data_IF_544752134728
#
_entry.id   IF_544752134728
#
_cell.length_a   1.000
_cell.length_b   1.000
_cell.length_c   1.000
_cell.angle_alpha   90.00
_cell.angle_beta   90.00
_cell.angle_gamma   90.00
#
_symmetry.space_group_name_H-M   'P 1'
#
loop_
_entity.id
_entity.type
_entity.pdbx_description
1 polymer ?
#
# COMPACT_ATOMS: atom_id res chain seq x y z
N UNK A 1 20.85 40.30 -24.94
CA UNK A 1 19.89 40.48 -23.63
C UNK A 1 18.41 39.45 -24.11
N UNK A 2 18.77 37.85 -23.40
CA UNK A 2 17.37 37.44 -23.67
C UNK A 2 17.17 36.01 -22.79
N UNK A 3 16.51 35.68 -21.59
CA UNK A 3 15.83 34.87 -21.52
C UNK A 3 16.42 33.82 -20.95
N UNK A 4 16.69 33.24 -19.28
CA UNK A 4 17.27 32.35 -18.68
C UNK A 4 15.84 32.36 -17.80
N UNK A 5 15.01 32.14 -18.13
CA UNK A 5 13.44 32.10 -17.32
C UNK A 5 12.66 30.83 -17.55
N UNK A 6 13.17 29.54 -17.28
CA UNK A 6 12.16 28.39 -17.81
C UNK A 6 13.25 27.49 -16.77
N UNK A 7 13.00 26.92 -15.47
CA UNK A 7 11.67 26.36 -15.13
C UNK A 7 12.00 26.35 -13.38
N UNK A 8 10.79 26.95 -13.02
CA UNK A 8 10.49 27.54 -11.37
C UNK A 8 9.40 26.73 -11.59
N UNK A 9 9.56 24.85 -11.35
CA UNK A 9 8.46 24.16 -10.68
C UNK A 9 8.39 24.05 -9.67
N UNK A 10 7.70 24.10 -8.40
CA UNK A 10 7.99 24.42 -6.93
C UNK A 10 8.76 23.08 -6.48
N UNK A 11 10.03 23.07 -6.51
CA UNK A 11 11.01 22.61 -6.26
C UNK A 11 11.41 22.23 -4.89
N UNK A 12 10.11 21.86 -4.16
CA UNK A 12 10.41 21.44 -2.57
C UNK A 12 11.75 20.93 -2.57
N UNK A 13 12.68 21.00 -1.45
CA UNK A 13 14.16 21.25 -1.11
C UNK A 13 13.95 19.80 -0.41
N UNK A 14 14.18 18.94 -1.16
CA UNK A 14 14.33 17.51 -0.65
C UNK A 14 14.83 17.08 0.57
N UNK A 15 15.92 18.21 1.00
CA UNK A 15 16.93 17.66 2.37
C UNK A 15 15.79 18.90 2.90
N UNK A 16 14.69 19.55 2.99
CA UNK A 16 14.40 19.75 3.86
C UNK A 16 12.80 18.78 4.07
N UNK A 17 12.18 17.88 2.64
CA UNK A 17 11.25 17.20 3.21
C UNK A 17 11.66 16.03 3.42
N UNK A 18 13.16 15.34 3.42
CA UNK A 18 13.74 14.21 3.90
C UNK A 18 13.56 14.34 5.57
N UNK A 19 14.82 15.89 5.59
CA UNK A 19 14.55 16.03 7.46
C UNK A 19 13.20 15.70 7.79
N UNK A 20 11.97 16.41 7.36
CA UNK A 20 10.64 16.27 7.93
C UNK A 20 9.86 15.29 7.62
N UNK A 21 10.08 14.23 6.82
CA UNK A 21 9.76 12.77 6.69
C UNK A 21 10.07 12.25 8.09
N UNK A 22 11.82 11.95 8.26
CA UNK A 22 12.62 11.51 9.43
C UNK A 22 11.64 12.13 10.91
N UNK A 23 11.69 12.59 10.65
CA UNK A 23 11.72 13.88 12.45
C UNK A 23 9.89 13.30 12.65
N UNK A 24 9.02 12.74 11.50
CA UNK A 24 7.89 12.67 11.59
C UNK A 24 7.35 11.39 11.72
N UNK A 25 8.24 10.28 10.55
CA UNK A 25 8.07 8.98 10.84
C UNK A 25 8.44 8.46 12.09
N UNK A 26 9.90 8.64 12.61
CA UNK A 26 10.07 8.80 13.71
C UNK A 26 8.82 8.95 15.44
N UNK A 27 8.71 9.80 14.98
CA UNK A 27 7.60 10.65 16.04
C UNK A 27 6.30 9.38 16.60
N UNK A 28 5.87 8.78 15.71
CA UNK A 28 4.72 7.76 15.69
C UNK A 28 3.51 8.78 15.44
N UNK A 29 3.57 9.64 14.29
CA UNK A 29 2.20 10.35 14.26
C UNK A 29 1.39 11.37 15.27
N UNK A 30 2.86 11.67 16.48
CA UNK A 30 2.01 12.83 17.48
C UNK A 30 1.99 13.96 17.11
N UNK A 31 2.58 14.93 16.26
CA UNK A 31 3.28 16.23 15.92
C UNK A 31 2.95 16.86 14.81
N UNK A 32 2.80 15.99 13.66
CA UNK A 32 2.45 16.67 12.60
C UNK A 32 1.05 16.01 11.87
N UNK A 33 0.59 16.50 10.87
CA UNK A 33 -0.65 15.76 10.07
C UNK A 33 -0.55 14.79 9.07
N UNK A 34 -1.43 13.74 10.00
CA UNK A 34 -0.62 12.65 9.06
C UNK A 34 -1.01 12.39 7.44
N UNK A 35 -1.52 13.05 7.16
CA UNK A 35 -1.86 13.65 5.76
C UNK A 35 -0.66 14.67 4.55
N UNK A 36 -0.51 15.40 6.01
CA UNK A 36 0.75 16.48 5.35
C UNK A 36 2.10 15.31 4.99
N UNK A 37 2.45 14.74 6.35
CA UNK A 37 3.71 13.81 5.93
C UNK A 37 3.27 12.79 4.93
N UNK A 38 2.21 12.11 5.00
CA UNK A 38 2.24 11.18 3.58
C UNK A 38 2.36 11.72 2.31
N UNK A 39 2.13 13.01 2.21
CA UNK A 39 2.28 13.77 1.15
C UNK A 39 3.59 14.49 0.98
N UNK A 40 4.32 14.11 1.98
CA UNK A 40 5.79 14.57 1.89
C UNK A 40 6.48 13.16 1.40
N UNK A 41 6.45 12.41 2.03
CA UNK A 41 6.95 10.87 1.89
C UNK A 41 6.72 10.52 0.35
N UNK A 42 5.36 10.72 -0.31
CA UNK A 42 5.24 10.41 -1.94
C UNK A 42 5.65 11.20 -2.64
N UNK A 43 6.24 12.84 -2.21
CA UNK A 43 6.71 13.13 -2.81
C UNK A 43 8.34 12.86 -2.60
N UNK A 44 8.92 11.88 -1.55
CA UNK A 44 10.51 11.19 -1.33
C UNK A 44 10.04 10.24 -2.11
N UNK A 45 9.05 9.45 -2.18
CA UNK A 45 8.85 8.07 -3.41
C UNK A 45 9.54 8.46 -4.85
N UNK A 46 8.64 9.93 -5.33
CA UNK A 46 8.73 10.32 -6.55
C UNK A 46 9.94 10.33 -6.80
N UNK A 47 11.25 11.18 -6.43
CA UNK A 47 12.59 11.85 -6.49
C UNK A 47 13.09 11.37 -5.47
N UNK A 48 13.46 10.67 -4.97
CA UNK A 48 14.49 9.92 -4.45
C UNK A 48 14.07 8.81 -3.92
N UNK A 49 15.02 8.36 -5.01
CA UNK A 49 14.79 6.57 -5.03
C UNK A 49 15.81 5.73 -3.69
N UNK A 50 17.00 6.38 -3.18
CA UNK A 50 16.85 6.01 -1.85
C UNK A 50 16.13 5.71 -1.02
N UNK A 51 15.27 6.69 -0.79
CA UNK A 51 13.75 6.76 0.40
C UNK A 51 12.58 5.86 -0.30
N UNK A 52 12.70 4.88 -1.27
CA UNK A 52 11.44 4.43 -1.30
C UNK A 52 10.90 3.46 -0.40
N UNK A 53 12.09 2.34 -0.32
CA UNK A 53 11.70 1.23 0.55
C UNK A 53 11.21 1.99 1.87
N UNK A 54 12.09 2.88 2.50
CA UNK A 54 11.79 3.62 3.98
C UNK A 54 9.77 4.34 3.77
N UNK A 55 9.65 4.48 2.64
CA UNK A 55 8.44 5.24 2.35
C UNK A 55 7.29 4.39 2.35
N UNK A 56 7.75 3.08 1.63
CA UNK A 56 6.91 2.31 1.75
C UNK A 56 6.71 1.44 2.71
N UNK A 57 7.70 0.83 3.47
CA UNK A 57 7.54 0.56 5.22
C UNK A 57 6.51 1.54 6.32
N UNK A 58 6.56 2.99 5.94
CA UNK A 58 6.03 4.05 6.22
C UNK A 58 4.20 3.72 5.81
N UNK A 59 4.54 3.45 4.70
CA UNK A 59 2.50 3.19 4.31
C UNK A 59 2.37 1.84 4.84
N UNK A 60 3.00 0.91 5.08
CA UNK A 60 2.47 -0.69 5.85
C UNK A 60 2.01 0.06 7.30
N UNK A 61 3.02 0.74 7.88
CA UNK A 61 2.57 1.38 9.12
C UNK A 61 0.97 2.38 8.74
N UNK A 62 0.47 2.64 8.37
CA UNK A 62 -0.25 3.14 7.97
C UNK A 62 -1.99 2.54 7.83
N UNK A 63 -1.02 1.47 6.58
CA UNK A 63 -2.44 0.55 6.21
C UNK A 63 -2.86 -0.34 7.23
N UNK A 64 -1.86 -0.66 8.18
CA UNK A 64 -2.09 -1.42 9.44
C UNK A 64 -2.93 -0.81 10.80
N UNK A 65 -2.54 0.28 10.68
CA UNK A 65 -3.38 1.46 11.64
C UNK A 65 -4.60 1.47 11.31
N UNK A 66 -4.91 1.16 10.06
CA UNK A 66 -6.42 1.05 9.54
C UNK A 66 -6.83 -0.23 9.06
N UNK A 67 -6.53 -0.54 8.95
CA UNK A 67 -6.87 -2.46 9.33
C UNK A 67 -7.08 -2.61 11.13
N UNK A 68 -6.24 -2.29 11.57
CA UNK A 68 -6.75 -2.36 12.94
C UNK A 68 -7.81 -1.96 13.68
N UNK A 69 -7.78 -0.66 13.01
CA UNK A 69 -8.81 0.35 13.44
C UNK A 69 -10.82 -0.07 13.27
N UNK A 70 -10.43 -0.91 11.73
CA UNK A 70 -11.50 -1.75 11.22
C UNK A 70 -12.05 -2.78 11.96
N UNK A 71 -10.98 -3.71 12.69
CA UNK A 71 -11.09 -4.67 13.29
C UNK A 71 -11.71 -4.36 14.81
N UNK A 72 -10.93 -3.52 14.96
CA UNK A 72 -11.51 -3.07 16.42
C UNK A 72 -13.00 -2.27 16.44
N UNK A 73 -13.23 -2.19 15.26
CA UNK A 73 -15.30 -1.83 14.95
C UNK A 73 -15.48 -3.02 14.93
N UNK A 74 -15.35 -3.49 14.35
CA UNK A 74 -16.06 -5.31 14.26
C UNK A 74 -16.30 -5.76 15.16
N UNK A 75 -15.20 -6.18 15.82
CA UNK A 75 -15.21 -6.56 16.97
C UNK A 75 -16.21 -5.89 18.09
N UNK A 76 -16.61 -4.76 18.27
CA UNK A 76 -17.62 -3.68 19.01
C UNK A 76 -18.57 -3.46 18.74
N UNK A 77 -18.99 -4.50 17.39
CA UNK A 77 -20.30 -5.09 16.96
C UNK A 77 -20.75 -3.47 16.24
N UNK A 78 -19.76 -2.42 16.32
CA UNK A 78 -20.43 -1.39 15.34
C UNK A 78 -20.46 -1.68 13.90
N UNK A 79 -21.24 -1.16 13.20
CA UNK A 79 -21.66 -1.21 11.76
C UNK A 79 -20.12 -0.67 10.67
N UNK A 80 -19.70 -1.13 10.17
CA UNK A 80 -18.37 -0.89 9.27
C UNK A 80 -18.78 -0.08 8.37
N UNK A 81 -19.08 1.29 8.70
CA UNK A 81 -19.24 2.43 8.28
C UNK A 81 -17.70 2.67 7.55
N UNK A 82 -18.05 3.01 6.40
CA UNK A 82 -16.71 3.31 5.49
C UNK A 82 -16.29 4.32 5.37
N UNK A 83 -14.95 4.33 6.81
CA UNK A 83 -14.72 5.50 7.25
C UNK A 83 -13.44 6.06 5.90
N UNK A 84 -14.47 6.84 5.32
CA UNK A 84 -13.06 7.44 4.06
C UNK A 84 -12.07 8.26 5.03
N UNK A 85 -10.97 7.31 4.61
CA UNK A 85 -9.33 7.19 5.17
C UNK A 85 -8.89 8.33 4.24
N UNK A 86 -8.90 9.63 4.05
CA UNK A 86 -7.95 10.30 3.36
C UNK A 86 -6.82 10.22 2.96
N UNK A 87 -6.08 9.51 3.69
CA UNK A 87 -4.18 9.46 3.78
C UNK A 87 -4.62 7.91 2.73
N UNK A 88 -5.14 6.94 3.12
CA UNK A 88 -5.27 5.51 1.98
C UNK A 88 -5.98 6.30 0.65
N UNK A 89 -7.02 7.02 0.55
CA UNK A 89 -7.27 7.89 -0.77
C UNK A 89 -6.17 8.63 -1.42
N UNK A 90 -5.43 9.24 -0.69
CA UNK A 90 -4.12 10.41 -1.28
C UNK A 90 -3.26 9.20 -1.61
N UNK A 91 -2.79 8.13 -0.95
CA UNK A 91 -1.99 7.18 -1.26
C UNK A 91 -2.20 6.33 -2.57
N UNK A 92 -3.31 5.98 -2.92
CA UNK A 92 -4.32 5.27 -3.74
C UNK A 92 -3.98 6.00 -4.83
N UNK A 93 -4.60 7.40 -4.99
CA UNK A 93 -4.72 8.59 -6.22
C UNK A 93 -2.90 8.57 -6.54
N UNK A 94 -1.50 8.60 -5.71
CA UNK A 94 -0.59 9.03 -6.14
C UNK A 94 -0.12 7.75 -6.76
N UNK A 95 0.10 6.84 -6.14
CA UNK A 95 0.50 5.43 -6.61
C UNK A 95 -0.09 4.94 -7.94
N UNK A 96 -1.75 4.93 -7.86
CA UNK A 96 -2.19 5.08 -9.08
C UNK A 96 -2.11 6.34 -10.60
N UNK A 97 -1.86 7.09 -10.47
CA UNK A 97 -0.99 8.19 -11.33
C UNK A 97 0.64 7.79 -11.51
N UNK A 98 0.92 7.12 -10.35
CA UNK A 98 2.86 6.89 -11.24
C UNK A 98 2.43 5.26 -12.06
N UNK A 99 1.83 4.58 -11.82
CA UNK A 99 1.39 3.60 -12.55
C UNK A 99 0.84 3.68 -14.04
N UNK A 100 -0.07 4.57 -14.23
CA UNK A 100 -1.00 5.10 -15.15
C UNK A 100 0.50 5.92 -15.71
N UNK A 101 1.42 6.89 -15.63
CA UNK A 101 2.23 8.04 -16.41
C UNK A 101 3.08 6.80 -16.86
N UNK A 102 3.50 6.29 -15.48
CA UNK A 102 5.18 5.25 -16.33
C UNK A 102 5.42 3.79 -15.48
N UNK A 103 4.90 3.00 -15.87
CA UNK A 103 4.24 1.95 -15.96
C UNK A 103 5.50 0.25 -15.02
N UNK A 104 6.68 0.69 -16.27
CA UNK A 104 7.78 -0.04 -16.38
C UNK A 104 8.27 0.08 -15.05
N UNK A 105 8.84 1.24 -14.26
CA UNK A 105 9.59 0.97 -12.91
C UNK A 105 8.80 1.37 -11.86
N UNK A 106 7.32 1.32 -11.92
CA UNK A 106 6.84 1.62 -10.56
C UNK A 106 5.40 0.38 -10.81
N UNK A 107 4.79 -0.42 -11.40
CA UNK A 107 4.41 -1.44 -11.57
C UNK A 107 5.06 -2.26 -10.92
N UNK A 108 6.37 -3.03 -11.17
CA UNK A 108 6.60 -4.18 -10.45
C UNK A 108 6.88 -3.67 -8.97
N UNK A 109 7.49 -3.18 -8.64
CA UNK A 109 7.44 -2.25 -7.07
C UNK A 109 6.14 -2.20 -6.53
N UNK A 110 5.36 -1.24 -6.87
CA UNK A 110 3.96 -1.81 -6.25
C UNK A 110 3.10 -2.36 -6.30
N UNK A 111 3.37 -3.22 -7.05
CA UNK A 111 2.80 -4.56 -7.03
C UNK A 111 3.32 -6.27 -5.89
N UNK A 112 4.49 -6.24 -6.20
CA UNK A 112 5.05 -6.21 -5.17
C UNK A 112 4.89 -5.89 -3.57
N UNK A 113 5.03 -4.92 -3.50
CA UNK A 113 4.63 -4.27 -1.95
C UNK A 113 3.62 -4.26 -2.16
N UNK A 114 2.20 -4.35 -2.79
CA UNK A 114 1.07 -4.49 -2.22
C UNK A 114 0.77 -6.01 -1.83
N UNK A 115 1.51 -6.83 -2.42
CA UNK A 115 0.80 -8.24 -2.22
C UNK A 115 1.82 -8.32 -1.46
N UNK A 116 3.07 -7.98 -0.70
CA UNK A 116 3.59 -8.40 0.27
C UNK A 116 2.57 -8.05 1.63
N UNK A 117 2.55 -6.95 1.66
CA UNK A 117 1.44 -6.15 2.35
C UNK A 117 0.32 -6.72 3.14
N UNK A 118 -0.75 -7.12 1.35
CA UNK A 118 -1.76 -8.08 2.10
C UNK A 118 -1.53 -8.94 2.77
N UNK A 119 -0.50 -10.08 2.81
CA UNK A 119 0.30 -10.97 3.09
C UNK A 119 0.78 -11.03 4.43
N UNK A 120 1.13 -9.86 5.05
CA UNK A 120 1.84 -9.73 6.66
C UNK A 120 0.49 -9.61 7.22
N UNK A 121 -0.56 -8.67 6.43
CA UNK A 121 -1.87 -8.17 7.27
C UNK A 121 -2.85 -9.68 7.21
N UNK A 122 -2.91 -10.65 6.16
CA UNK A 122 -3.72 -11.22 6.25
C UNK A 122 -3.52 -12.32 7.10
N UNK A 123 -2.16 -12.41 7.66
CA UNK A 123 -1.16 -13.50 8.51
C UNK A 123 -1.13 -12.89 9.92
N UNK A 124 -1.02 -11.40 9.88
CA UNK A 124 -1.28 -10.69 11.51
C UNK A 124 -2.88 -11.14 11.69
N UNK A 125 -3.86 -10.92 11.24
CA UNK A 125 -5.39 -10.57 11.56
C UNK A 125 -6.27 -12.49 11.23
N UNK A 126 -5.47 -12.93 10.95
CA UNK A 126 -6.47 -13.91 10.46
C UNK A 126 -7.19 -14.95 11.57
N UNK A 127 -6.67 -14.62 12.87
CA UNK A 127 -7.55 -15.12 14.29
C UNK A 127 -8.33 -13.65 14.72
N UNK A 128 -8.16 -12.60 14.23
CA UNK A 128 -8.52 -11.16 14.86
C UNK A 128 -10.32 -10.94 14.01
N UNK A 129 -9.95 -11.15 12.68
CA UNK A 129 -11.12 -10.91 12.19
C UNK A 129 -12.21 -11.88 12.03
N UNK A 130 -13.02 -12.08 12.97
CA UNK A 130 -14.06 -13.20 13.96
C UNK A 130 -13.89 -14.44 13.06
N UNK A 131 -14.38 -15.41 13.77
CA UNK A 131 -14.28 -16.73 13.62
C UNK A 131 -15.07 -16.59 12.68
N UNK A 132 -14.84 -16.31 10.90
CA UNK A 132 -15.68 -16.58 9.85
C UNK A 132 -15.76 -18.22 9.44
N UNK A 133 -17.49 -18.68 10.03
CA UNK A 133 -16.89 -20.10 9.42
C UNK A 133 -16.85 -20.43 7.87
N UNK A 134 -16.65 -19.38 6.92
CA UNK A 134 -16.66 -20.00 5.59
C UNK A 134 -15.39 -18.78 5.34
N UNK A 135 -15.05 -19.20 4.14
CA UNK A 135 -14.34 -18.72 3.46
C UNK A 135 -14.52 -17.52 2.92
N UNK A 136 -15.60 -17.55 2.19
CA UNK A 136 -16.78 -16.53 1.74
C UNK A 136 -16.79 -15.68 3.01
N UNK A 137 -17.28 -15.52 3.91
CA UNK A 137 -17.20 -14.95 4.84
C UNK A 137 -15.70 -13.99 5.80
N UNK A 138 -14.97 -14.61 5.37
CA UNK A 138 -13.70 -14.09 5.60
C UNK A 138 -13.23 -13.16 4.86
N UNK A 139 -13.37 -13.50 2.97
CA UNK A 139 -13.24 -12.58 2.10
C UNK A 139 -14.15 -11.57 2.52
N UNK A 140 -15.65 -11.35 2.23
CA UNK A 140 -16.03 -10.39 2.71
C UNK A 140 -16.03 -9.69 4.06
N UNK A 141 -15.26 -10.18 4.79
CA UNK A 141 -14.88 -9.09 5.96
C UNK A 141 -13.25 -8.78 5.61
N UNK A 142 -12.16 -9.04 5.10
CA UNK A 142 -11.24 -8.42 4.56
C UNK A 142 -11.74 -7.54 3.14
N UNK A 143 -12.61 -8.08 2.29
CA UNK A 143 -12.96 -6.90 1.22
C UNK A 143 -13.62 -5.22 1.55
N UNK A 144 -14.42 -5.81 3.15
CA UNK A 144 -15.03 -4.69 3.60
C UNK A 144 -14.33 -3.54 4.54
N UNK A 145 -13.04 -4.25 4.16
CA UNK A 145 -11.95 -2.70 4.77
C UNK A 145 -11.46 -1.99 3.98
N UNK A 146 -11.26 -0.71 3.81
CA UNK A 146 -11.08 -0.12 2.89
C UNK A 146 -9.54 0.36 2.70
N UNK A 147 -8.24 -0.31 3.52
CA UNK A 147 -7.20 -0.37 3.43
C UNK A 147 -7.09 -2.01 2.71
N UNK A 148 -7.30 -2.82 2.77
CA UNK A 148 -7.49 -4.24 1.90
C UNK A 148 -8.08 -4.25 0.06
N UNK A 149 -9.22 -3.21 0.26
CA UNK A 149 -9.67 -3.29 -1.19
C UNK A 149 -8.53 -1.68 -1.91
N UNK A 150 -8.19 -0.89 -1.55
CA UNK A 150 -7.19 -0.24 -1.96
C UNK A 150 -5.85 -0.98 -2.29
N UNK A 151 -5.13 -1.58 -1.43
CA UNK A 151 -4.08 -2.68 -1.73
C UNK A 151 -4.62 -3.57 -3.08
N UNK A 152 -5.76 -4.33 -3.24
CA UNK A 152 -6.10 -4.63 -4.24
C UNK A 152 -6.54 -3.93 -5.69
N UNK A 153 -7.23 -2.94 -5.19
CA UNK A 153 -7.04 -1.95 -6.32
C UNK A 153 -5.76 -1.66 -7.33
N UNK A 154 -4.81 -1.24 -6.47
CA UNK A 154 -3.40 -0.46 -6.78
C UNK A 154 -3.10 -1.65 -7.44
N UNK A 155 -2.92 -2.79 -7.16
CA UNK A 155 -2.67 -4.06 -7.65
C UNK A 155 -3.09 -4.52 -8.78
N UNK A 156 -4.04 -4.60 -9.00
CA UNK A 156 -5.18 -4.94 -10.13
C UNK A 156 -4.59 -3.48 -11.52
N UNK A 157 -4.93 -2.16 -10.81
CA UNK A 157 -4.31 -1.50 -11.46
C UNK A 157 -2.87 -1.74 -12.09
N UNK A 158 -2.25 -2.33 -11.48
CA UNK A 158 -0.55 -2.46 -11.80
C UNK A 158 -0.53 -3.75 -12.78
N UNK A 159 -0.89 -4.92 -12.09
CA UNK A 159 -1.28 -6.05 -13.38
C UNK A 159 -1.77 -5.78 -14.79
N UNK A 160 -2.91 -4.73 -14.68
CA UNK A 160 -3.55 -4.65 -15.88
C UNK A 160 -2.75 -3.59 -16.45
N UNK A 161 -1.64 -2.65 -16.19
CA UNK A 161 -0.29 -2.07 -17.27
C UNK A 161 0.38 -3.54 -17.31
N UNK A 162 0.77 -4.13 -16.58
CA UNK A 162 2.05 -5.10 -16.72
C UNK A 162 1.55 -5.84 -17.86
N UNK A 163 0.07 -6.44 -17.82
CA UNK A 163 -0.09 -7.37 -19.17
C UNK A 163 -0.11 -6.74 -20.57
N UNK A 164 -0.50 -5.67 -20.48
CA UNK A 164 -0.45 -4.63 -21.86
C UNK A 164 0.94 -4.36 -22.21
N UNK A 165 1.61 -3.77 -21.24
CA UNK A 165 3.12 -3.34 -21.64
C UNK A 165 4.40 -4.24 -21.71
N UNK A 166 4.63 -5.43 -20.78
CA UNK A 166 5.07 -6.62 -20.97
C UNK A 166 5.00 -7.76 -20.15
N UNK A 167 4.54 -8.94 -20.56
CA UNK A 167 3.69 -9.90 -20.20
C UNK A 167 4.72 -10.44 -19.07
N UNK A 168 5.68 -10.84 -19.76
CA UNK A 168 7.17 -11.48 -18.91
C UNK A 168 7.28 -10.74 -17.65
N UNK A 169 7.34 -9.29 -17.34
CA UNK A 169 7.56 -8.68 -16.58
C UNK A 169 6.12 -8.90 -15.51
N UNK A 170 4.87 -9.42 -16.03
CA UNK A 170 3.79 -9.34 -15.09
C UNK A 170 3.83 -10.94 -14.39
N UNK A 171 4.62 -11.87 -15.57
CA UNK A 171 4.83 -13.33 -14.82
C UNK A 171 6.04 -13.33 -13.82
N UNK A 172 6.78 -12.53 -14.07
CA UNK A 172 7.58 -12.98 -12.75
C UNK A 172 7.44 -12.07 -11.96
N UNK A 173 6.57 -10.74 -12.28
CA UNK A 173 6.15 -9.94 -10.80
C UNK A 173 5.05 -11.12 -10.18
N UNK A 174 4.43 -11.90 -11.21
CA UNK A 174 3.77 -12.82 -10.24
C UNK A 174 4.15 -14.01 -9.36
N UNK A 175 5.57 -14.28 -10.46
CA UNK A 175 5.81 -15.59 -9.78
C UNK A 175 7.01 -15.11 -8.90
N UNK A 176 7.50 -13.78 -8.19
CA UNK A 176 8.58 -13.71 -7.70
C UNK A 176 7.39 -13.35 -6.11
N UNK A 177 6.42 -12.99 -6.28
CA UNK A 177 5.05 -13.36 -5.72
C UNK A 177 5.09 -14.81 -4.95
N UNK A 178 5.00 -15.76 -6.60
CA UNK A 178 4.66 -17.28 -5.76
C UNK A 178 5.73 -17.77 -4.69
N UNK A 179 6.96 -17.57 -4.79
CA UNK A 179 8.15 -17.58 -4.09
C UNK A 179 7.45 -17.66 -2.69
N UNK A 180 7.21 -16.25 -2.31
CA UNK A 180 6.10 -15.57 -0.90
C UNK A 180 5.01 -16.43 -0.97
N UNK A 181 4.53 -16.60 -1.31
CA UNK A 181 3.04 -17.69 -1.45
C UNK A 181 3.35 -19.04 -0.91
N UNK A 182 4.49 -20.07 -1.35
CA UNK A 182 4.95 -20.99 -0.94
C UNK A 182 5.24 -20.76 0.04
N UNK A 183 5.87 -19.54 1.04
CA UNK A 183 5.64 -19.30 2.51
C UNK A 183 3.94 -19.80 3.11
N UNK A 184 3.42 -18.98 2.54
CA UNK A 184 2.03 -19.08 2.90
C UNK A 184 1.38 -20.28 2.68
N UNK A 185 1.72 -21.40 2.31
CA UNK A 185 1.29 -22.85 2.26
C UNK A 185 1.91 -23.67 3.54
N UNK A 186 3.04 -23.34 3.87
CA UNK A 186 3.97 -23.72 4.96
C UNK A 186 3.03 -23.80 6.39
N UNK A 187 2.07 -22.75 6.68
CA UNK A 187 1.86 -21.95 7.98
C UNK A 187 0.27 -21.94 7.85
N UNK A 188 -0.63 -21.50 7.24
CA UNK A 188 -2.03 -21.10 7.33
C UNK A 188 -2.77 -22.27 7.06
N UNK A 189 -3.72 -23.00 8.08
CA UNK A 189 -4.80 -23.70 8.26
C UNK A 189 -6.24 -23.30 7.57
N UNK A 190 -5.83 -21.90 6.95
CA UNK A 190 -7.00 -21.23 6.65
C UNK A 190 -7.49 -21.46 5.00
N UNK A 191 -6.11 -21.88 4.58
CA UNK A 191 -6.13 -21.93 2.93
C UNK A 191 -5.63 -23.18 2.76
N UNK A 192 -5.95 -24.33 3.22
CA UNK A 192 -5.88 -26.03 2.82
C UNK A 192 -6.84 -25.98 1.72
N UNK A 193 -6.28 -26.14 0.41
CA UNK A 193 -7.06 -26.56 -0.55
C UNK A 193 -7.71 -27.99 -0.35
N UNK A 194 -9.33 -28.22 -0.16
CA UNK A 194 -9.68 -29.16 0.44
C UNK A 194 -9.01 -30.63 -0.22
N UNK A 195 -8.70 -31.48 0.24
CA UNK A 195 -8.27 -33.03 -0.41
C UNK A 195 -10.09 -33.63 -0.47
#
# INVERSE_FOLDING_TARGET
MNNTSIMKEDQRDIQFELKKFIAGASQNLKSSSPLELTKTALYLLKYLPSARDAVLEYFNILFDQSLERHVAQIRSGGTSEDYNDPILSEIQNVLGSFVSSNPEPWAPIISSWCLELLGQLSSKYQGRIGQANSLHGCLQLWMSCKASRTLVDINTQCLSCLIHFNTETCINSLLGSQVIIRGWYSGTSCWQPFH
#
